data_IF_505658934177
#
_entry.id   IF_505658934177
#
_cell.length_a   1.000
_cell.length_b   1.000
_cell.length_c   1.000
_cell.angle_alpha   90.00
_cell.angle_beta   90.00
_cell.angle_gamma   90.00
#
_symmetry.space_group_name_H-M   'P 1'
#
loop_
_entity.id
_entity.type
_entity.pdbx_description
1 polymer ?
#
# COMPACT_ATOMS: atom_id res chain seq x y z
N UNK A 1 -17.14 -13.81 3.09
CA UNK A 1 -16.09 -14.20 2.12
C UNK A 1 -16.14 -12.95 0.87
N UNK A 2 -14.86 -12.00 1.09
CA UNK A 2 -15.22 -10.54 -0.19
C UNK A 2 -15.95 -11.01 -1.56
N UNK A 3 -16.60 -10.34 -2.22
CA UNK A 3 -16.63 -10.73 -3.55
C UNK A 3 -15.89 -10.08 -4.30
N UNK A 4 -15.60 -10.74 -5.48
CA UNK A 4 -14.31 -9.71 -6.52
C UNK A 4 -14.45 -8.20 -6.78
N UNK A 5 -16.51 -8.02 -6.93
CA UNK A 5 -16.16 -6.95 -7.15
C UNK A 5 -16.38 -5.67 -5.91
N UNK A 6 -15.97 -6.44 -4.97
CA UNK A 6 -16.37 -5.95 -3.71
C UNK A 6 -14.49 -5.37 -3.19
N UNK A 7 -13.22 -5.89 -4.16
CA UNK A 7 -11.72 -6.01 -3.91
C UNK A 7 -11.31 -4.67 -4.87
N UNK A 8 -12.16 -5.22 -5.90
CA UNK A 8 -11.83 -4.02 -6.99
C UNK A 8 -12.53 -2.77 -6.74
N UNK A 9 -13.33 -2.36 -6.16
CA UNK A 9 -14.17 -1.35 -5.23
C UNK A 9 -12.59 -0.85 -4.16
N UNK A 10 -12.66 -1.29 -3.83
CA UNK A 10 -11.48 -1.01 -2.25
C UNK A 10 -10.20 -0.55 -3.16
N UNK A 11 -9.88 -1.29 -3.96
CA UNK A 11 -8.47 -1.15 -5.03
C UNK A 11 -8.44 -0.01 -5.40
N UNK A 12 -9.95 0.52 -6.10
CA UNK A 12 -10.09 1.68 -6.77
C UNK A 12 -9.87 2.94 -5.73
N UNK A 13 -10.48 2.58 -4.82
CA UNK A 13 -10.38 3.79 -3.80
C UNK A 13 -8.66 3.84 -2.88
N UNK A 14 -8.02 3.31 -2.97
CA UNK A 14 -6.46 3.40 -3.23
C UNK A 14 -5.85 3.87 -3.93
N UNK A 15 -6.48 3.32 -4.89
CA UNK A 15 -6.00 3.85 -6.54
C UNK A 15 -6.06 5.40 -6.61
N UNK A 16 -7.20 5.74 -5.90
CA UNK A 16 -7.91 7.72 -5.69
C UNK A 16 -6.65 7.90 -4.44
N UNK A 17 -5.70 7.66 -3.82
CA UNK A 17 -5.00 7.57 -2.65
C UNK A 17 -3.81 7.76 -3.17
N UNK A 18 -3.60 7.01 -4.17
CA UNK A 18 -2.10 6.87 -4.91
C UNK A 18 -1.96 8.26 -6.17
N UNK A 19 -3.07 8.67 -6.24
CA UNK A 19 -3.47 9.99 -7.44
C UNK A 19 -3.06 10.65 -6.47
N UNK A 20 -3.52 11.39 -5.12
CA UNK A 20 -2.38 12.23 -3.87
C UNK A 20 -1.71 12.29 -4.28
N UNK A 21 -0.74 11.34 -4.01
CA UNK A 21 0.90 11.26 -4.33
C UNK A 21 1.36 11.67 -5.48
N UNK A 22 0.53 11.21 -6.47
CA UNK A 22 0.68 11.61 -7.77
C UNK A 22 0.67 13.83 -8.05
N UNK A 23 -0.23 14.25 -7.44
CA UNK A 23 -0.58 15.13 -7.61
C UNK A 23 0.21 15.93 -6.38
N UNK A 24 0.79 15.40 -5.52
CA UNK A 24 1.68 16.14 -4.81
C UNK A 24 3.25 15.90 -5.30
N UNK A 25 3.60 15.73 -6.44
CA UNK A 25 4.51 15.01 -6.79
C UNK A 25 5.87 13.97 -6.47
N UNK A 26 5.10 12.75 -5.42
CA UNK A 26 5.15 11.61 -5.02
C UNK A 26 5.18 10.82 -5.76
N UNK A 27 5.58 9.65 -4.85
CA UNK A 27 5.72 8.31 -6.08
C UNK A 27 4.63 7.94 -6.05
N UNK A 28 3.55 7.36 -6.84
CA UNK A 28 2.11 7.30 -6.95
C UNK A 28 1.60 6.08 -5.96
N UNK A 29 1.82 5.48 -4.76
CA UNK A 29 1.15 4.71 -3.68
C UNK A 29 0.44 5.62 -3.07
N UNK A 30 -1.10 4.34 -3.02
CA UNK A 30 -2.08 4.48 -1.80
C UNK A 30 -2.48 3.59 -1.62
N UNK A 31 -2.69 3.43 0.09
CA UNK A 31 -3.04 2.39 1.08
C UNK A 31 -4.66 3.02 1.67
N UNK A 32 -5.39 1.84 1.79
CA UNK A 32 -6.50 1.97 2.75
C UNK A 32 -6.55 0.92 3.49
N UNK A 33 -7.29 1.07 5.00
CA UNK A 33 -7.29 0.00 5.79
C UNK A 33 -9.31 0.01 5.77
N UNK A 34 -9.81 -1.48 5.91
CA UNK A 34 -10.88 -1.74 5.84
C UNK A 34 -11.34 -2.73 7.06
N UNK A 35 -12.33 -2.21 7.75
CA UNK A 35 -12.74 -2.91 8.72
C UNK A 35 -14.35 -3.05 8.48
N UNK A 36 -14.90 -4.26 8.50
CA UNK A 36 -16.57 -4.25 8.27
C UNK A 36 -17.34 -3.78 7.35
N UNK A 37 -15.96 -3.91 6.05
CA UNK A 37 -16.81 -3.01 5.18
C UNK A 37 -16.76 -1.56 5.04
N UNK A 38 -16.29 -1.06 6.05
CA UNK A 38 -15.82 0.59 6.23
C UNK A 38 -14.44 0.69 5.99
N UNK A 39 -14.22 1.83 5.43
CA UNK A 39 -12.40 2.23 5.11
C UNK A 39 -12.45 3.17 6.48
N UNK A 40 -11.78 2.92 7.59
CA UNK A 40 -11.00 3.34 8.68
C UNK A 40 -10.00 3.91 8.42
N UNK A 41 -9.38 3.78 7.55
CA UNK A 41 -7.76 4.45 7.34
C UNK A 41 -7.58 4.86 6.49
N UNK A 42 -7.29 5.73 5.60
CA UNK A 42 -6.68 6.20 4.01
C UNK A 42 -4.67 6.74 4.25
N UNK A 43 -4.30 6.43 3.82
CA UNK A 43 -2.54 6.75 3.56
C UNK A 43 -2.12 7.00 1.87
N UNK A 44 -1.65 7.52 1.50
CA UNK A 44 -0.51 8.01 0.66
C UNK A 44 1.04 8.14 0.86
N UNK A 45 1.40 7.76 -0.02
CA UNK A 45 3.46 8.20 -0.06
C UNK A 45 3.47 9.84 -0.04
N UNK A 46 4.37 10.14 0.97
CA UNK A 46 4.54 11.73 1.52
C UNK A 46 6.50 12.19 2.03
N UNK A 47 7.01 10.96 1.32
CA UNK A 47 8.24 10.78 1.99
C UNK A 47 8.83 12.30 1.83
N UNK A 48 8.76 13.15 0.48
CA UNK A 48 9.19 14.74 0.50
C UNK A 48 8.93 15.25 0.97
N UNK A 49 7.43 15.38 0.70
CA UNK A 49 6.55 16.72 1.62
C UNK A 49 7.01 16.59 3.34
N UNK A 50 7.07 15.20 3.66
CA UNK A 50 7.01 15.19 5.16
C UNK A 50 8.67 15.60 5.83
N UNK A 51 9.72 15.29 4.90
CA UNK A 51 11.01 15.12 5.29
C UNK A 51 10.94 13.35 6.04
N UNK A 52 9.97 12.58 5.93
CA UNK A 52 9.75 11.65 6.65
C UNK A 52 10.25 9.87 5.95
N UNK A 53 11.43 9.80 6.16
CA UNK A 53 11.80 8.01 5.04
C UNK A 53 10.83 6.92 5.08
N UNK A 54 10.04 7.14 6.62
CA UNK A 54 8.86 6.00 6.74
C UNK A 54 7.95 6.23 6.08
N UNK A 55 7.13 7.45 5.16
CA UNK A 55 6.20 8.15 5.12
C UNK A 55 5.73 7.45 3.93
N UNK A 56 5.48 5.69 4.07
CA UNK A 56 4.89 5.18 3.21
C UNK A 56 3.13 4.85 3.25
N UNK A 57 2.88 4.90 2.22
CA UNK A 57 1.35 4.82 2.19
C UNK A 57 0.02 3.89 3.02
N UNK A 58 1.17 2.62 3.22
CA UNK A 58 0.53 1.48 4.24
C UNK A 58 0.96 1.95 5.52
N UNK A 59 2.10 3.06 6.26
CA UNK A 59 2.77 3.24 7.33
C UNK A 59 1.20 4.20 7.29
N UNK A 60 0.90 5.43 6.94
CA UNK A 60 -0.04 6.35 7.06
C UNK A 60 -1.11 6.13 7.02
N UNK A 61 -1.80 5.18 6.82
CA UNK A 61 -2.93 4.59 6.42
C UNK A 61 -3.02 3.72 7.68
N UNK A 62 -2.33 2.37 8.47
CA UNK A 62 -2.15 2.17 9.78
C UNK A 62 -1.98 3.25 10.58
N UNK A 63 -1.53 4.25 10.76
CA UNK A 63 -1.60 5.27 11.58
C UNK A 63 -2.75 5.54 11.67
N UNK A 64 -3.53 6.29 10.65
CA UNK A 64 -4.82 6.92 10.87
C UNK A 64 -6.31 5.93 11.12
N UNK A 65 -6.17 4.43 10.48
CA UNK A 65 -6.69 3.30 11.18
C UNK A 65 -6.70 3.34 12.85
N UNK A 66 -5.44 3.48 13.09
CA UNK A 66 -5.36 2.94 14.88
C UNK A 66 -5.57 3.74 15.42
N UNK A 67 -5.39 5.51 14.88
CA UNK A 67 -6.20 6.13 15.68
C UNK A 67 -7.38 5.90 15.83
N UNK A 68 -7.99 5.98 14.50
CA UNK A 68 -9.88 6.03 14.29
C UNK A 68 -10.37 4.57 15.40
N UNK A 69 -9.93 3.65 15.62
CA UNK A 69 -10.09 2.80 16.40
C UNK A 69 -9.50 2.53 18.05
N UNK A 70 -8.88 3.37 18.14
CA UNK A 70 -8.15 3.90 19.27
C UNK A 70 -6.96 2.45 19.77
N UNK A 71 -7.02 1.71 19.25
CA UNK A 71 -6.23 0.58 19.26
C UNK A 71 -5.07 0.74 18.03
N UNK A 72 -3.47 0.33 18.34
CA UNK A 72 -2.57 -0.65 17.34
C UNK A 72 -2.70 -1.64 17.08
N UNK A 73 -3.81 -2.73 17.42
CA UNK A 73 -3.84 -3.78 16.70
C UNK A 73 -4.85 -3.71 16.16
N UNK A 74 -4.84 -3.82 14.39
CA UNK A 74 -6.38 -3.78 13.56
C UNK A 74 -6.65 -5.29 13.07
N UNK A 75 -7.18 -5.78 14.50
CA UNK A 75 -7.67 -7.22 14.38
C UNK A 75 -9.35 -6.89 13.22
N UNK A 76 -9.25 -8.41 12.25
CA UNK A 76 -10.44 -7.91 11.21
C UNK A 76 -9.97 -7.41 10.48
N UNK A 77 -8.74 -6.26 10.42
CA UNK A 77 -9.04 -5.11 9.02
C UNK A 77 -8.36 -6.26 7.88
N UNK A 78 -8.62 -5.60 6.93
CA UNK A 78 -7.77 -5.92 5.64
C UNK A 78 -7.30 -4.54 5.38
N UNK A 79 -6.09 -4.34 4.45
CA UNK A 79 -5.51 -3.49 3.69
C UNK A 79 -5.40 -3.90 2.17
N UNK A 80 -5.73 -3.10 1.81
CA UNK A 80 -5.51 -2.38 0.21
C UNK A 80 -4.41 -1.83 -0.27
N UNK A 81 -3.63 -1.58 -0.87
CA UNK A 81 -2.24 -1.05 -1.47
C UNK A 81 -2.16 -0.92 -3.03
N UNK A 82 -1.90 -0.17 -3.71
CA UNK A 82 -1.75 -0.18 -5.20
C UNK A 82 -0.33 -0.45 -5.31
N UNK A 83 0.83 -0.75 -4.84
CA UNK A 83 2.15 -1.45 -4.97
C UNK A 83 2.24 -2.94 -3.73
N UNK A 84 2.92 -3.71 -4.34
CA UNK A 84 3.31 -4.39 -3.20
C UNK A 84 4.17 -3.86 -2.11
N UNK A 85 3.88 -4.01 -0.62
CA UNK A 85 4.91 -3.51 0.13
C UNK A 85 6.29 -4.17 0.17
N UNK A 86 7.19 -3.02 0.48
CA UNK A 86 8.53 -3.21 0.77
C UNK A 86 8.63 -3.86 2.57
N UNK A 87 9.61 -4.04 2.62
CA UNK A 87 10.02 -4.90 3.83
C UNK A 87 9.54 -4.22 5.23
N UNK A 88 10.02 -3.35 5.38
CA UNK A 88 9.19 -2.28 6.56
C UNK A 88 7.44 -2.11 6.85
N UNK A 89 6.65 -1.85 5.40
CA UNK A 89 5.75 -2.08 5.35
C UNK A 89 4.78 -3.44 5.75
N UNK A 90 5.50 -3.74 5.37
CA UNK A 90 4.96 -5.62 5.69
C UNK A 90 5.45 -5.90 7.13
N UNK A 91 6.64 -5.80 7.76
CA UNK A 91 6.79 -5.67 8.98
C UNK A 91 5.50 -5.04 9.91
N UNK A 92 5.19 -4.00 9.44
CA UNK A 92 3.92 -2.80 10.38
C UNK A 92 2.94 -3.57 9.86
N UNK A 93 2.31 -4.27 8.69
CA UNK A 93 1.31 -5.05 8.17
C UNK A 93 1.24 -5.83 9.46
N UNK A 94 2.49 -6.79 9.89
CA UNK A 94 2.21 -8.19 10.58
C UNK A 94 2.35 -7.44 12.06
N UNK A 95 2.91 -6.18 12.06
CA UNK A 95 2.92 -6.12 13.65
C UNK A 95 1.59 -5.08 14.13
N UNK A 96 0.83 -4.78 12.88
CA UNK A 96 -0.89 -3.91 13.62
C UNK A 96 -1.53 -5.26 13.26
N UNK A 97 -1.71 -6.79 12.58
CA UNK A 97 -2.58 -7.98 13.26
C UNK A 97 -3.38 -7.67 12.32
N UNK A 98 -2.77 -7.20 11.03
CA UNK A 98 -3.81 -7.65 10.04
C UNK A 98 -4.17 -8.35 8.73
N UNK A 99 -5.56 -8.82 8.98
CA UNK A 99 -5.89 -9.89 8.78
C UNK A 99 -5.66 -10.41 7.35
N UNK A 100 -5.72 -9.18 6.07
CA UNK A 100 -5.57 -9.66 4.56
C UNK A 100 -4.92 -8.55 4.39
N UNK A 101 -3.84 -8.91 3.51
CA UNK A 101 -3.25 -7.90 2.34
C UNK A 101 -3.30 -8.24 0.87
N UNK A 102 -3.96 -7.03 0.50
CA UNK A 102 -4.41 -6.84 -1.22
C UNK A 102 -3.43 -5.78 -1.80
N UNK A 103 -2.55 -6.54 -2.65
CA UNK A 103 -2.16 -5.34 -3.70
C UNK A 103 -2.40 -5.30 -4.67
N UNK A 104 -2.06 -4.53 -5.66
CA UNK A 104 -1.84 -4.03 -6.86
C UNK A 104 -0.70 -4.64 -8.14
N UNK A 105 0.12 -3.91 -7.99
CA UNK A 105 1.25 -3.80 -8.77
C UNK A 105 2.10 -4.85 -8.31
N UNK A 106 2.84 -5.94 -8.70
CA UNK A 106 4.06 -6.74 -7.95
C UNK A 106 5.61 -5.60 -8.25
N UNK A 107 6.48 -5.42 -6.89
CA UNK A 107 7.59 -4.63 -7.06
C UNK A 107 8.89 -5.65 -7.03
N UNK A 108 9.54 -6.05 -8.31
CA UNK A 108 10.45 -6.40 -8.75
C UNK A 108 11.90 -5.96 -7.88
N UNK A 109 11.20 -4.96 -7.24
CA UNK A 109 13.17 -4.03 -6.81
C UNK A 109 12.97 -4.67 -5.01
N UNK A 110 11.95 -4.24 -4.32
CA UNK A 110 11.55 -4.63 -3.16
C UNK A 110 10.49 -4.51 -1.92
N UNK A 111 9.43 -5.32 -3.43
CA UNK A 111 8.66 -6.33 -3.37
C UNK A 111 9.26 -7.45 -1.99
N UNK A 112 8.58 -6.99 -0.30
CA UNK A 112 8.75 -8.30 0.42
C UNK A 112 7.58 -9.10 0.86
N UNK A 113 6.62 -9.41 -0.28
CA UNK A 113 5.43 -9.74 -0.14
C UNK A 113 5.36 -11.30 -0.97
N UNK A 114 5.73 -11.47 -2.23
CA UNK A 114 5.86 -11.97 -3.29
C UNK A 114 7.06 -12.17 -4.06
N UNK A 115 7.89 -10.89 -4.49
CA UNK A 115 8.17 -10.16 -5.81
C UNK A 115 10.37 -10.76 -5.04
N UNK A 116 10.49 -10.28 -4.08
CA UNK A 116 12.09 -10.26 -3.85
C UNK A 116 12.13 -10.99 -2.90
N UNK A 117 11.45 -11.01 -1.80
CA UNK A 117 11.28 -11.95 -0.55
C UNK A 117 10.05 -11.80 -0.09
N UNK A 118 9.38 -13.39 0.52
CA UNK A 118 7.97 -13.37 0.93
C UNK A 118 8.09 -13.62 2.64
N UNK A 119 7.90 -12.55 3.34
CA UNK A 119 7.55 -12.06 4.77
C UNK A 119 6.71 -12.76 5.50
N UNK A 120 5.80 -12.88 4.63
CA UNK A 120 4.49 -13.86 4.78
C UNK A 120 4.72 -15.11 5.36
N UNK A 121 6.03 -15.94 4.79
CA UNK A 121 6.13 -17.49 4.60
C UNK A 121 6.85 -17.74 5.65
N UNK A 122 7.50 -16.78 6.78
CA UNK A 122 7.92 -17.14 7.71
C UNK A 122 6.99 -17.58 9.17
N UNK A 123 7.35 -19.08 9.56
CA UNK A 123 6.24 -20.04 9.63
C UNK A 123 6.71 -18.97 11.44
N UNK A 124 7.87 -18.62 11.96
CA UNK A 124 7.94 -18.26 13.37
C UNK A 124 7.60 -16.42 13.29
N UNK A 125 6.55 -15.88 12.80
CA UNK A 125 6.28 -15.10 12.80
C UNK A 125 4.75 -15.24 13.80
N UNK A 126 4.93 -13.77 14.82
CA UNK A 126 4.09 -14.19 15.77
C UNK A 126 2.35 -14.06 15.18
N UNK A 127 1.81 -13.28 13.76
CA UNK A 127 0.93 -13.62 13.20
C UNK A 127 1.27 -13.76 11.53
N UNK A 128 0.35 -14.28 11.28
CA UNK A 128 0.40 -14.81 9.88
C UNK A 128 -0.92 -13.72 9.30
N UNK A 129 -0.42 -12.76 8.12
CA UNK A 129 -1.31 -12.38 6.90
C UNK A 129 -1.79 -12.76 5.88
N UNK A 130 -3.17 -13.13 5.30
CA UNK A 130 -3.29 -13.89 4.14
C UNK A 130 -3.22 -12.66 2.74
N UNK A 131 -1.98 -13.65 2.09
CA UNK A 131 -1.08 -12.33 0.86
C UNK A 131 -2.15 -12.63 -0.30
N UNK A 132 -2.51 -11.58 -1.20
CA UNK A 132 -3.19 -11.75 -2.47
C UNK A 132 -2.64 -10.70 -2.85
N UNK A 133 -1.65 -10.45 -4.33
CA UNK A 133 -1.70 -9.72 -5.09
C UNK A 133 -2.47 -9.55 -6.55
N UNK A 134 -1.86 -8.66 -7.32
CA UNK A 134 -2.24 -8.53 -8.60
C UNK A 134 -4.20 -7.74 -8.59
N UNK A 135 -4.70 -7.47 -7.95
CA UNK A 135 -5.71 -6.79 -7.95
C UNK A 135 -5.56 -5.19 -8.81
N UNK A 136 -6.21 -5.00 -9.74
CA UNK A 136 -6.04 -4.13 -10.57
C UNK A 136 -4.57 -3.50 -10.83
N UNK A 137 -3.56 -4.41 -11.06
CA UNK A 137 -2.25 -4.59 -11.88
C UNK A 137 -1.81 -3.46 -12.33
N UNK A 138 -2.25 -3.32 -13.66
CA UNK A 138 -2.33 -2.65 -14.70
C UNK A 138 -2.42 -1.02 -14.79
N UNK A 139 -3.59 -1.15 -13.75
CA UNK A 139 -3.74 0.07 -13.56
C UNK A 139 -2.71 0.53 -12.56
N UNK A 140 -2.32 0.29 -11.37
CA UNK A 140 -1.33 0.29 -10.89
C UNK A 140 -0.07 0.53 -11.51
N UNK A 141 0.15 -0.28 -12.25
CA UNK A 141 1.26 -0.23 -12.81
C UNK A 141 1.36 0.93 -13.57
N UNK A 142 0.31 1.16 -14.33
CA UNK A 142 0.25 2.40 -15.51
C UNK A 142 0.34 3.97 -14.82
N UNK A 143 -0.17 3.97 -13.71
CA UNK A 143 -0.14 5.32 -13.09
C UNK A 143 1.58 5.33 -12.41
N UNK A 144 2.30 4.38 -11.82
CA UNK A 144 3.54 4.39 -11.53
C UNK A 144 4.65 4.26 -12.84
N UNK A 145 4.45 3.87 -13.99
CA UNK A 145 5.10 3.97 -15.13
C UNK A 145 5.05 6.12 -16.10
N UNK A 146 3.79 6.08 -15.84
CA UNK A 146 3.30 7.22 -16.15
C UNK A 146 4.67 8.44 -15.82
N UNK A 147 4.29 8.67 -14.09
CA UNK A 147 5.08 9.49 -13.24
C UNK A 147 7.01 9.25 -13.34
N UNK A 148 6.92 8.12 -13.74
CA UNK A 148 8.45 7.85 -13.95
C UNK A 148 8.93 8.29 -15.08
N UNK A 149 8.17 8.16 -16.38
CA UNK A 149 8.78 9.10 -17.56
C UNK A 149 8.38 10.40 -16.98
N UNK A 150 7.58 11.00 -16.61
CA UNK A 150 7.60 12.34 -16.88
C UNK A 150 8.34 12.74 -16.00
N UNK A 151 9.17 12.42 -15.18
CA UNK A 151 10.56 12.29 -14.14
C UNK A 151 11.33 12.29 -15.20
N UNK A 152 11.87 11.18 -15.97
CA UNK A 152 12.76 11.17 -16.89
C UNK A 152 13.02 12.35 -17.90
N UNK A 153 11.96 12.90 -17.96
CA UNK A 153 11.97 13.88 -19.22
C UNK A 153 12.33 15.06 -18.56
N UNK A 154 11.75 15.64 -17.32
CA UNK A 154 12.43 16.61 -16.54
C UNK A 154 13.47 16.96 -16.16
N UNK A 155 14.30 15.97 -16.10
CA UNK A 155 15.99 15.39 -15.64
C UNK A 155 16.25 15.84 -16.96
N UNK A 156 16.24 15.57 -18.20
CA UNK A 156 16.53 15.22 -19.55
C UNK A 156 16.46 17.24 -20.20
N UNK A 157 15.71 17.58 -19.95
CA UNK A 157 15.21 19.08 -19.95
C UNK A 157 15.60 19.91 -19.02
N UNK A 158 16.38 20.05 -18.19
CA UNK A 158 16.89 20.43 -17.26
C UNK A 158 18.80 20.30 -17.35
N UNK A 159 19.36 19.57 -18.14
CA UNK A 159 20.52 18.96 -18.58
C UNK A 159 21.18 20.28 -19.90
#
# INVERSE_FOLDING_TARGET
MQNSNQKYFFMQEALSMAKKSYDDDEVPVGAIIVKDNIIIGRGHNQLIRKNDPTGHAEIIAIRDAAQFISNYRLINCDIYVTLEPCAMCAGAIFNSRIKNLFFGAHDSKTGACESVVNLGSFKTLNHHCHIRGGILQEESKNLLQKFFKEKRIIKTAVK
#
